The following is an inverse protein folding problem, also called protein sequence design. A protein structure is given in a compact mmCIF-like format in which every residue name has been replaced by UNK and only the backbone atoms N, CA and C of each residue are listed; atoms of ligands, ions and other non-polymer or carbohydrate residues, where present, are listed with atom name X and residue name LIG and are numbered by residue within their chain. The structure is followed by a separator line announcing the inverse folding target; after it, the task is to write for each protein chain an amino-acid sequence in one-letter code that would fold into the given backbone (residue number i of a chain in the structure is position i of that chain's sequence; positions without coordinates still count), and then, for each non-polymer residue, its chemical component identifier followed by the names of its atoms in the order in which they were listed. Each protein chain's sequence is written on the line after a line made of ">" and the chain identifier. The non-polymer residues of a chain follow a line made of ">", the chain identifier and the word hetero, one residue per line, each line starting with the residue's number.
data_IF_897530962593
#
_entry.id   IF_897530962593
#
_cell.length_a   1.000
_cell.length_b   1.000
_cell.length_c   1.000
_cell.angle_alpha   90.00
_cell.angle_beta   90.00
_cell.angle_gamma   90.00
#
_symmetry.space_group_name_H-M   'P 1'
#
loop_
_entity.id
_entity.type
_entity.pdbx_description
1 polymer ?
#
# COMPACT_ATOMS: atom_id res chain seq x y z
N UNK A 1 -34.67 7.93 -49.26
CA UNK A 1 -33.35 8.04 -49.36
C UNK A 1 -32.85 7.17 -48.21
N UNK A 2 -32.00 6.22 -48.16
CA UNK A 2 -31.59 5.82 -47.02
C UNK A 2 -30.20 6.69 -46.71
N UNK A 3 -30.13 6.56 -45.33
CA UNK A 3 -28.83 7.36 -44.52
C UNK A 3 -27.29 6.70 -45.35
N UNK A 4 -26.66 7.34 -45.70
CA UNK A 4 -25.28 6.48 -45.98
C UNK A 4 -24.51 6.01 -44.72
N UNK A 5 -23.58 5.12 -44.83
CA UNK A 5 -22.37 5.17 -43.60
C UNK A 5 -21.64 5.72 -43.46
N UNK A 6 -20.84 5.97 -42.24
CA UNK A 6 -20.12 7.21 -41.96
C UNK A 6 -19.01 7.46 -42.55
N UNK A 7 -18.11 8.49 -42.78
CA UNK A 7 -17.12 8.39 -43.88
C UNK A 7 -16.29 7.90 -43.48
N UNK A 8 -15.69 7.36 -42.61
CA UNK A 8 -14.48 6.84 -41.80
C UNK A 8 -14.71 5.70 -42.09
N UNK A 9 -15.84 5.09 -41.36
CA UNK A 9 -16.12 4.39 -42.12
C UNK A 9 -16.00 3.34 -43.61
N UNK A 10 -16.35 4.36 -44.56
CA UNK A 10 -16.51 4.16 -45.91
C UNK A 10 -14.84 3.88 -46.40
N UNK A 11 -13.95 4.90 -45.51
CA UNK A 11 -12.60 5.13 -46.24
C UNK A 11 -12.23 3.89 -45.37
N UNK A 12 -11.82 3.38 -44.58
CA UNK A 12 -11.33 2.26 -43.78
C UNK A 12 -11.57 0.71 -44.69
N UNK A 13 -13.02 0.74 -45.05
CA UNK A 13 -13.45 -0.64 -46.02
C UNK A 13 -12.48 -0.22 -47.24
N UNK A 14 -12.77 0.89 -48.18
CA UNK A 14 -11.97 1.06 -49.07
C UNK A 14 -10.56 0.99 -49.39
N UNK A 15 -9.96 1.51 -47.88
CA UNK A 15 -8.28 0.54 -47.33
C UNK A 15 -8.62 -0.60 -47.66
N UNK A 16 -8.83 -1.41 -46.96
CA UNK A 16 -9.03 -3.34 -47.22
C UNK A 16 -9.33 -3.93 -48.35
N UNK A 17 -10.20 -3.18 -48.67
CA UNK A 17 -10.75 -3.81 -50.28
C UNK A 17 -9.51 -3.22 -51.28
N UNK A 18 -8.68 -1.80 -51.17
CA UNK A 18 -7.62 -2.10 -51.95
C UNK A 18 -6.60 -3.16 -51.67
N UNK A 19 -6.13 -3.42 -50.60
CA UNK A 19 -4.59 -4.15 -49.98
C UNK A 19 -5.41 -5.71 -50.24
N UNK A 20 -6.31 -5.92 -50.29
CA UNK A 20 -7.18 -7.64 -50.94
C UNK A 20 -6.91 -7.40 -52.01
N UNK A 21 -7.31 -6.43 -53.07
CA UNK A 21 -7.57 -6.77 -54.56
C UNK A 21 -5.85 -7.23 -54.63
N UNK A 22 -4.99 -5.90 -53.80
CA UNK A 22 -3.18 -6.10 -54.54
C UNK A 22 -2.73 -7.68 -53.92
N UNK A 23 -2.79 -8.24 -52.91
CA UNK A 23 -2.57 -9.24 -52.23
C UNK A 23 -3.08 -10.42 -52.92
N UNK A 24 -4.67 -10.53 -53.16
CA UNK A 24 -5.00 -11.70 -53.45
C UNK A 24 -5.24 -12.64 -52.25
N UNK A 25 -5.05 -12.55 -50.96
CA UNK A 25 -4.74 -13.76 -49.58
C UNK A 25 -5.66 -14.79 -49.69
N UNK A 26 -5.43 -16.04 -49.93
CA UNK A 26 -5.90 -17.25 -49.48
C UNK A 26 -7.03 -17.62 -48.21
N UNK A 27 -6.92 -16.98 -47.36
CA UNK A 27 -7.38 -16.76 -46.03
C UNK A 27 -8.08 -15.31 -45.78
N UNK A 28 -9.36 -14.64 -46.38
CA UNK A 28 -9.76 -13.57 -46.33
C UNK A 28 -9.76 -12.93 -45.23
N UNK A 29 -10.15 -13.58 -44.17
CA UNK A 29 -10.55 -13.53 -42.83
C UNK A 29 -9.36 -13.17 -41.88
N UNK A 30 -8.29 -13.95 -41.88
CA UNK A 30 -7.06 -13.84 -40.99
C UNK A 30 -6.47 -12.80 -41.76
N UNK A 31 -6.44 -12.67 -42.77
CA UNK A 31 -5.96 -11.15 -43.92
C UNK A 31 -6.46 -9.97 -43.21
N UNK A 32 -7.94 -9.87 -43.02
CA UNK A 32 -9.14 -9.04 -42.66
C UNK A 32 -8.61 -8.50 -40.87
N UNK A 33 -8.21 -9.91 -40.71
CA UNK A 33 -7.86 -9.21 -38.93
C UNK A 33 -6.76 -8.82 -38.53
N UNK A 34 -5.70 -9.23 -39.38
CA UNK A 34 -4.41 -8.64 -39.04
C UNK A 34 -3.97 -7.34 -39.78
N UNK A 35 -5.14 -6.89 -40.97
CA UNK A 35 -5.00 -5.62 -41.43
C UNK A 35 -5.72 -4.92 -39.96
N UNK A 36 -6.76 -5.19 -39.70
CA UNK A 36 -7.31 -3.89 -38.55
C UNK A 36 -6.41 -3.77 -37.52
N UNK A 37 -5.77 -5.21 -36.77
CA UNK A 37 -4.68 -5.34 -35.63
C UNK A 37 -3.73 -4.01 -36.04
N UNK A 38 -2.88 -4.12 -37.07
CA UNK A 38 -1.74 -3.76 -37.97
C UNK A 38 -2.47 -1.77 -37.90
N UNK A 39 -3.52 -1.97 -38.36
CA UNK A 39 -4.32 -0.07 -38.07
C UNK A 39 -4.45 0.68 -36.79
N UNK A 40 -4.49 -0.15 -36.09
CA UNK A 40 -5.16 -0.10 -34.17
C UNK A 40 -3.96 0.16 -33.59
N UNK A 41 -2.92 -0.70 -33.89
CA UNK A 41 -1.16 -0.67 -34.01
C UNK A 41 -0.76 1.12 -34.13
N UNK A 42 -0.58 1.06 -36.06
CA UNK A 42 -0.51 2.51 -36.00
C UNK A 42 -1.11 3.96 -35.56
N UNK A 43 -2.42 3.90 -35.29
CA UNK A 43 -3.15 4.42 -34.52
C UNK A 43 -2.69 4.97 -33.03
N UNK A 44 -2.28 4.21 -32.38
CA UNK A 44 -1.47 4.09 -31.23
C UNK A 44 -0.15 4.63 -30.99
N UNK A 45 0.65 4.16 -32.25
CA UNK A 45 1.59 5.04 -32.42
C UNK A 45 1.78 6.42 -32.62
N UNK A 46 1.17 6.49 -33.77
CA UNK A 46 0.44 7.76 -34.44
C UNK A 46 0.75 8.70 -32.58
N UNK A 47 -0.49 8.24 -31.95
CA UNK A 47 -1.32 9.21 -30.98
C UNK A 47 0.06 9.43 -29.87
N UNK A 48 0.68 8.06 -29.48
CA UNK A 48 1.92 8.69 -28.46
C UNK A 48 2.81 9.55 -29.21
N UNK A 49 3.27 9.33 -30.58
CA UNK A 49 3.81 10.59 -31.09
C UNK A 49 3.43 11.95 -30.53
N UNK A 50 1.95 12.00 -31.38
CA UNK A 50 1.57 13.29 -30.84
C UNK A 50 1.41 14.15 -29.65
N UNK A 51 1.31 13.37 -28.32
CA UNK A 51 1.66 13.41 -26.78
C UNK A 51 2.84 14.25 -26.83
N UNK A 52 4.08 13.29 -27.24
CA UNK A 52 5.42 13.97 -27.06
C UNK A 52 5.55 15.49 -28.19
N UNK A 53 4.37 15.85 -29.05
CA UNK A 53 4.49 17.13 -29.76
C UNK A 53 4.26 18.31 -28.97
N UNK A 54 3.30 18.54 -27.95
CA UNK A 54 2.26 19.63 -27.41
C UNK A 54 2.90 19.77 -26.28
N UNK A 55 4.23 20.11 -26.26
CA UNK A 55 4.51 20.61 -25.08
C UNK A 55 5.80 22.02 -25.64
N UNK A 56 5.30 23.50 -25.17
CA UNK A 56 5.86 24.75 -25.54
C UNK A 56 7.19 25.26 -24.88
N UNK A 57 7.95 24.79 -26.02
CA UNK A 57 9.54 25.85 -25.93
C UNK A 57 10.42 26.01 -24.50
N UNK A 58 11.35 24.85 -24.57
CA UNK A 58 12.34 24.68 -23.72
C UNK A 58 13.91 24.86 -23.27
N UNK A 59 14.45 24.64 -24.94
CA UNK A 59 15.96 24.97 -24.98
C UNK A 59 17.16 24.19 -24.13
N UNK A 60 17.40 23.50 -25.14
CA UNK A 60 18.67 22.30 -24.79
C UNK A 60 19.60 21.37 -25.76
N UNK A 61 19.83 22.04 -27.05
CA UNK A 61 20.63 20.83 -28.00
C UNK A 61 21.60 19.90 -27.43
N UNK A 62 20.97 18.92 -27.95
CA UNK A 62 22.00 17.30 -28.34
C UNK A 62 21.10 16.51 -29.47
N UNK A 63 22.21 15.66 -30.24
CA UNK A 63 21.79 15.19 -31.05
C UNK A 63 23.27 14.84 -31.66
N UNK A 64 22.74 12.99 -32.63
CA UNK A 64 23.39 11.98 -32.86
C UNK A 64 24.06 10.93 -31.47
N UNK A 65 24.30 9.54 -32.01
CA UNK A 65 23.70 8.67 -33.55
C UNK A 65 24.46 7.37 -33.28
N UNK A 66 22.47 6.68 -33.74
CA UNK A 66 23.18 5.31 -34.52
C UNK A 66 23.38 4.12 -33.37
N UNK A 67 23.29 3.20 -33.75
CA UNK A 67 21.97 2.21 -34.23
C UNK A 67 21.31 0.88 -33.82
N UNK A 68 19.93 0.37 -34.04
CA UNK A 68 19.73 -0.90 -33.76
C UNK A 68 19.37 -1.89 -34.83
N UNK A 69 19.31 -3.34 -34.29
CA UNK A 69 19.09 -4.35 -34.79
C UNK A 69 18.74 -5.51 -33.86
N UNK A 70 18.02 -6.51 -33.79
CA UNK A 70 17.56 -7.67 -33.22
C UNK A 70 17.39 -8.69 -34.50
N UNK A 71 16.51 -10.16 -34.92
CA UNK A 71 16.83 -11.38 -33.65
C UNK A 71 17.56 -12.58 -34.18
N UNK A 72 17.99 -12.98 -33.07
CA UNK A 72 17.62 -14.63 -33.25
C UNK A 72 18.70 -15.44 -34.43
N UNK A 73 20.23 -16.53 -33.91
CA UNK A 73 20.40 -17.65 -34.32
C UNK A 73 21.17 -17.97 -34.19
N UNK A 74 21.81 -18.91 -33.04
CA UNK A 74 23.10 -20.16 -33.52
C UNK A 74 24.07 -20.17 -32.49
N UNK A 75 24.80 -20.44 -31.99
CA UNK A 75 25.92 -20.74 -31.01
C UNK A 75 27.00 -21.70 -31.91
N UNK A 76 28.69 -21.78 -31.55
CA UNK A 76 29.09 -21.25 -30.37
C UNK A 76 30.83 -21.08 -30.49
N UNK A 77 30.96 -20.54 -29.59
CA UNK A 77 32.44 -20.33 -28.56
C UNK A 77 33.09 -19.56 -27.54
N UNK A 78 33.25 -19.54 -26.33
CA UNK A 78 33.87 -19.19 -26.06
C UNK A 78 33.68 -18.20 -24.79
N UNK A 79 33.89 -17.57 -23.45
CA UNK A 79 34.24 -16.65 -22.80
C UNK A 79 33.46 -16.18 -21.78
N UNK A 80 33.73 -16.08 -20.50
CA UNK A 80 33.70 -15.03 -19.52
C UNK A 80 33.25 -13.83 -19.67
N UNK A 81 32.93 -12.76 -19.29
CA UNK A 81 32.62 -12.70 -17.46
C UNK A 81 31.48 -11.55 -17.26
N UNK A 82 30.95 -11.61 -15.96
CA UNK A 82 30.17 -10.32 -15.08
C UNK A 82 29.00 -9.64 -15.64
N UNK A 83 28.53 -9.71 -14.63
CA UNK A 83 26.86 -9.24 -14.34
C UNK A 83 26.55 -7.60 -14.32
N UNK A 84 25.57 -7.08 -14.66
CA UNK A 84 24.94 -5.96 -14.00
C UNK A 84 23.30 -6.14 -13.91
N UNK A 85 22.87 -5.43 -13.00
CA UNK A 85 21.71 -5.23 -12.72
C UNK A 85 20.85 -4.18 -13.31
N UNK A 86 19.04 -5.02 -13.65
CA UNK A 86 18.50 -3.99 -14.10
C UNK A 86 18.20 -2.82 -13.19
N UNK A 87 18.17 -1.54 -13.44
CA UNK A 87 17.53 -0.73 -12.72
C UNK A 87 16.36 -0.52 -12.61
N UNK A 88 15.37 -0.64 -11.19
CA UNK A 88 13.63 -0.43 -11.81
C UNK A 88 13.34 1.02 -12.30
N UNK A 89 12.26 0.79 -13.11
CA UNK A 89 12.28 2.82 -13.73
C UNK A 89 11.03 2.78 -12.52
N UNK A 90 11.00 3.94 -12.08
CA UNK A 90 9.89 4.33 -11.28
C UNK A 90 8.74 5.27 -12.28
N UNK A 91 7.26 4.35 -11.36
CA UNK A 91 6.06 4.80 -12.40
C UNK A 91 5.39 6.02 -11.75
N UNK A 92 4.73 6.65 -11.76
CA UNK A 92 3.98 8.15 -11.97
C UNK A 92 2.67 7.51 -11.32
N UNK A 93 2.16 7.20 -10.35
CA UNK A 93 1.11 7.18 -10.06
C UNK A 93 0.10 8.37 -9.49
N UNK A 94 -0.40 8.29 -11.21
CA UNK A 94 -1.76 8.55 -11.73
C UNK A 94 -3.19 8.45 -11.42
N UNK A 95 -4.41 9.31 -10.52
CA UNK A 95 -5.46 8.92 -10.39
C UNK A 95 -6.41 7.25 -10.94
N UNK A 96 -5.58 6.15 -10.96
CA UNK A 96 -6.34 5.11 -11.12
C UNK A 96 -7.71 5.24 -10.60
N UNK A 97 -8.65 5.14 -10.65
CA UNK A 97 -10.17 4.66 -10.03
C UNK A 97 -10.56 3.34 -10.17
N UNK A 98 -10.46 2.50 -9.60
CA UNK A 98 -10.88 1.21 -9.23
C UNK A 98 -11.98 0.59 -10.17
N UNK A 99 -12.37 -0.54 -10.81
CA UNK A 99 -13.44 -0.54 -11.80
C UNK A 99 -14.42 -1.28 -10.92
N UNK A 100 -14.10 -0.98 -9.37
CA UNK A 100 -14.89 -1.49 -8.21
C UNK A 100 -16.39 -0.25 -7.81
N UNK A 101 -15.52 1.05 -8.15
CA UNK A 101 -15.89 2.22 -7.52
C UNK A 101 -18.01 2.46 -8.48
N UNK A 102 -18.51 3.13 -7.36
CA UNK A 102 -19.89 3.21 -7.25
C UNK A 102 -20.24 4.16 -8.20
N UNK A 103 -18.91 5.01 -8.74
CA UNK A 103 -19.40 6.29 -9.43
C UNK A 103 -19.20 5.80 -11.46
N UNK A 104 -19.17 4.55 -11.50
CA UNK A 104 -19.52 3.96 -12.73
C UNK A 104 -20.70 4.17 -13.46
N UNK A 105 -21.27 5.56 -13.90
CA UNK A 105 -22.51 5.85 -14.07
C UNK A 105 -22.87 4.52 -15.58
N UNK A 106 -24.02 4.18 -15.18
CA UNK A 106 -24.85 3.24 -15.32
C UNK A 106 -25.92 4.42 -16.64
N UNK A 107 -25.68 4.55 -17.64
CA UNK A 107 -26.36 5.70 -18.82
C UNK A 107 -27.73 4.68 -18.63
N UNK A 108 -28.96 5.04 -18.83
CA UNK A 108 -30.04 4.58 -19.55
C UNK A 108 -30.75 3.96 -20.59
N UNK A 109 -30.90 2.86 -20.83
CA UNK A 109 -31.81 2.67 -22.17
C UNK A 109 -33.05 1.31 -21.50
N UNK A 110 -34.16 2.06 -21.39
CA UNK A 110 -35.37 1.41 -21.38
C UNK A 110 -36.49 2.03 -22.22
N UNK A 111 -36.56 1.47 -23.61
CA UNK A 111 -38.21 1.54 -24.25
C UNK A 111 -38.26 0.43 -25.60
N UNK A 112 -39.35 -0.06 -25.99
CA UNK A 112 -40.02 -0.20 -27.28
C UNK A 112 -39.52 -1.20 -27.96
N UNK A 113 -39.68 -2.22 -28.12
CA UNK A 113 -40.56 -3.50 -28.22
C UNK A 113 -40.36 -3.45 -30.34
N UNK A 114 -39.69 -4.98 -30.31
CA UNK A 114 -39.75 -5.76 -31.25
C UNK A 114 -40.82 -5.69 -32.42
N UNK A 115 -40.00 -6.10 -33.73
CA UNK A 115 -40.21 -6.93 -34.77
C UNK A 115 -39.48 -7.63 -35.51
N UNK A 116 -40.25 -8.83 -36.14
CA UNK A 116 -39.31 -9.79 -36.95
C UNK A 116 -39.61 -9.83 -38.41
N UNK A 117 -39.60 -10.61 -39.55
CA UNK A 117 -38.53 -12.18 -39.18
C UNK A 117 -37.26 -11.75 -41.23
N UNK A 118 -36.67 -13.00 -40.97
CA UNK A 118 -36.08 -13.04 -42.34
C UNK A 118 -34.47 -13.46 -42.06
N UNK A 119 -33.71 -14.93 -41.46
CA UNK A 119 -34.32 -15.92 -42.35
C UNK A 119 -33.22 -16.27 -43.20
N UNK A 120 -32.22 -16.81 -42.67
CA UNK A 120 -31.23 -17.20 -43.51
C UNK A 120 -30.67 -18.75 -43.41
N UNK A 121 -30.04 -19.26 -44.10
CA UNK A 121 -29.81 -21.16 -44.61
C UNK A 121 -28.42 -21.41 -44.66
N UNK A 122 -27.62 -22.20 -43.89
CA UNK A 122 -26.73 -22.97 -43.97
C UNK A 122 -25.42 -23.03 -45.20
N UNK A 123 -24.48 -23.17 -44.62
CA UNK A 123 -23.84 -24.40 -43.85
C UNK A 123 -22.64 -25.26 -44.41
N UNK A 124 -22.02 -25.51 -43.21
CA UNK A 124 -20.88 -27.04 -43.21
C UNK A 124 -20.44 -27.90 -44.14
N UNK A 125 -18.94 -27.59 -44.38
CA UNK A 125 -18.27 -28.73 -45.27
C UNK A 125 -16.99 -29.87 -44.17
N UNK A 126 -16.48 -30.50 -44.14
CA UNK A 126 -15.92 -30.78 -43.13
C UNK A 126 -15.48 -32.67 -44.12
N UNK A 127 -14.38 -33.29 -42.98
CA UNK A 127 -14.13 -34.53 -43.40
C UNK A 127 -12.58 -35.12 -42.54
N UNK A 128 -12.38 -35.89 -41.62
CA UNK A 128 -12.83 -37.51 -41.66
C UNK A 128 -12.92 -37.18 -39.91
N UNK A 129 -13.39 -38.29 -39.54
CA UNK A 129 -13.49 -39.70 -39.91
C UNK A 129 -13.48 -40.63 -38.03
N UNK A 130 -14.09 -41.89 -38.05
CA UNK A 130 -15.67 -42.37 -38.49
C UNK A 130 -16.44 -42.63 -37.08
N UNK A 131 -17.71 -42.84 -38.11
CA UNK A 131 -18.24 -44.14 -38.11
C UNK A 131 -17.42 -45.24 -37.15
N UNK A 132 -18.82 -46.17 -36.98
CA UNK A 132 -20.05 -46.98 -36.68
C UNK A 132 -20.69 -46.53 -35.44
N UNK A 133 -22.20 -46.32 -34.83
CA UNK A 133 -23.77 -46.34 -35.96
C UNK A 133 -24.53 -45.61 -35.25
N UNK A 134 -25.99 -45.33 -35.35
CA UNK A 134 -26.60 -45.46 -34.02
C UNK A 134 -28.15 -44.34 -33.99
N UNK A 135 -28.98 -44.01 -35.47
CA UNK A 135 -29.96 -43.72 -35.53
C UNK A 135 -30.70 -42.53 -34.47
N UNK A 136 -30.70 -41.45 -35.36
CA UNK A 136 -32.04 -40.31 -35.07
C UNK A 136 -32.18 -39.60 -33.64
N UNK A 137 -31.83 -38.36 -34.21
CA UNK A 137 -32.78 -37.31 -33.78
C UNK A 137 -32.95 -36.40 -32.68
N UNK A 138 -32.13 -35.00 -31.93
CA UNK A 138 -32.74 -33.94 -31.79
C UNK A 138 -31.33 -33.52 -32.15
N UNK A 139 -31.24 -32.04 -32.35
CA UNK A 139 -30.44 -30.80 -31.79
C UNK A 139 -30.45 -30.42 -30.24
N UNK A 140 -29.38 -29.86 -29.48
CA UNK A 140 -29.30 -29.62 -28.21
C UNK A 140 -30.25 -28.12 -28.53
N UNK A 141 -31.22 -27.84 -27.20
CA UNK A 141 -31.43 -26.56 -27.06
C UNK A 141 -30.65 -25.25 -26.83
N UNK A 142 -31.33 -24.16 -26.55
CA UNK A 142 -30.04 -23.12 -26.79
C UNK A 142 -29.73 -23.13 -24.65
N UNK A 143 -28.38 -22.69 -24.94
CA UNK A 143 -28.13 -22.73 -22.99
C UNK A 143 -28.55 -21.62 -22.66
N UNK A 144 -29.17 -22.30 -21.68
CA UNK A 144 -29.93 -21.49 -20.51
C UNK A 144 -28.94 -20.94 -19.55
N UNK A 145 -29.69 -20.11 -18.91
CA UNK A 145 -28.97 -19.45 -17.62
C UNK A 145 -27.81 -20.36 -16.86
N UNK A 146 -26.73 -20.25 -17.21
CA UNK A 146 -25.83 -20.82 -16.31
C UNK A 146 -26.01 -20.42 -14.65
N UNK A 147 -26.59 -21.44 -14.02
CA UNK A 147 -27.06 -21.69 -12.85
C UNK A 147 -26.14 -21.36 -11.91
N UNK A 148 -25.89 -19.86 -10.90
CA UNK A 148 -24.69 -19.54 -9.98
C UNK A 148 -24.42 -20.56 -9.11
N UNK A 149 -24.96 -21.72 -8.60
CA UNK A 149 -24.87 -23.58 -8.01
C UNK A 149 -23.77 -24.39 -9.34
N UNK A 150 -23.79 -24.16 -10.36
CA UNK A 150 -23.31 -24.89 -11.41
C UNK A 150 -21.70 -25.04 -10.87
N UNK A 151 -20.74 -24.16 -10.63
CA UNK A 151 -19.52 -23.90 -10.11
C UNK A 151 -19.09 -25.25 -8.84
N UNK A 152 -18.54 -25.98 -9.33
CA UNK A 152 -17.64 -27.38 -8.32
C UNK A 152 -17.52 -26.51 -7.44
N UNK A 153 -17.54 -27.23 -6.24
CA UNK A 153 -17.25 -26.27 -4.75
C UNK A 153 -15.40 -26.63 -4.47
N UNK A 154 -14.56 -26.72 -5.31
CA UNK A 154 -13.35 -27.11 -5.09
C UNK A 154 -12.81 -26.38 -6.53
N UNK A 155 -13.64 -25.26 -6.79
CA UNK A 155 -12.72 -24.97 -8.89
C UNK A 155 -11.50 -24.03 -8.38
N UNK A 156 -11.20 -23.64 -7.29
CA UNK A 156 -10.85 -22.75 -6.55
C UNK A 156 -9.22 -23.78 -6.18
N UNK A 157 -9.31 -24.48 -5.95
CA UNK A 157 -8.39 -25.87 -5.49
C UNK A 157 -6.72 -24.74 -5.51
N UNK A 158 -6.53 -24.60 -4.02
CA UNK A 158 -5.41 -23.94 -3.95
C UNK A 158 -5.13 -22.47 -4.08
N UNK A 159 -5.71 -22.13 -5.02
CA UNK A 159 -5.82 -21.00 -5.72
C UNK A 159 -5.56 -19.63 -4.56
N UNK A 160 -4.95 -18.79 -4.82
CA UNK A 160 -4.61 -17.63 -3.80
C UNK A 160 -5.61 -16.78 -4.16
N UNK A 161 -6.83 -16.19 -3.38
CA UNK A 161 -7.70 -15.40 -3.99
C UNK A 161 -7.42 -13.92 -3.43
N UNK A 162 -7.63 -13.11 -4.22
CA UNK A 162 -7.43 -11.49 -3.40
C UNK A 162 -8.01 -11.28 -2.40
N UNK A 163 -7.95 -10.72 -1.32
CA UNK A 163 -8.77 -10.11 -0.35
C UNK A 163 -9.02 -8.46 -0.12
N UNK A 164 -10.10 -7.63 0.03
CA UNK A 164 -9.83 -6.15 0.12
C UNK A 164 -10.46 -6.01 1.37
N UNK A 165 -10.76 -5.29 1.89
CA UNK A 165 -11.19 -4.06 2.83
C UNK A 165 -12.18 -3.08 2.12
N UNK A 166 -13.19 -2.32 2.68
CA UNK A 166 -13.68 -1.06 2.59
C UNK A 166 -12.37 0.08 2.30
N UNK A 167 -12.31 0.83 1.29
CA UNK A 167 -12.05 2.28 0.74
C UNK A 167 -11.70 3.24 1.93
N UNK A 168 -11.12 4.11 2.84
CA UNK A 168 -11.06 4.66 3.59
C UNK A 168 -10.33 5.93 2.97
N UNK A 169 -10.84 7.41 3.14
CA UNK A 169 -10.15 8.10 2.27
C UNK A 169 -9.82 8.95 3.46
N UNK A 170 -8.29 8.96 3.61
CA UNK A 170 -7.43 9.86 4.95
C UNK A 170 -7.71 11.03 4.80
N UNK A 171 -7.48 11.68 3.86
CA UNK A 171 -7.79 13.10 3.75
C UNK A 171 -9.14 13.88 3.92
N UNK A 172 -10.17 12.85 4.09
CA UNK A 172 -11.42 13.19 4.52
C UNK A 172 -11.76 13.30 6.16
N UNK A 173 -10.54 12.82 6.87
CA UNK A 173 -11.28 12.87 8.20
C UNK A 173 -10.91 14.18 8.81
N UNK A 174 -10.04 15.04 8.14
CA UNK A 174 -9.61 16.65 8.38
C UNK A 174 -11.54 17.10 8.15
N UNK A 175 -11.80 16.64 7.15
CA UNK A 175 -13.40 17.43 7.27
C UNK A 175 -14.76 16.61 7.80
N UNK A 176 -14.59 15.32 7.75
CA UNK A 176 -15.69 14.52 8.15
C UNK A 176 -16.32 15.03 9.95
N UNK A 177 -15.09 15.64 10.32
CA UNK A 177 -15.52 15.81 12.62
C UNK A 177 -15.75 14.48 12.75
N UNK A 178 -15.12 13.20 12.25
CA UNK A 178 -15.18 12.11 12.83
C UNK A 178 -14.39 11.99 14.44
N UNK A 179 -14.65 11.60 15.38
CA UNK A 179 -14.39 11.18 16.39
C UNK A 179 -14.67 10.02 17.15
N UNK A 180 -13.57 8.99 16.84
CA UNK A 180 -14.00 7.45 17.75
C UNK A 180 -15.09 7.56 18.66
N UNK A 181 -15.52 6.31 18.36
CA UNK A 181 -17.28 5.99 19.93
C UNK A 181 -16.27 6.52 20.99
N UNK A 182 -16.89 6.71 22.09
CA UNK A 182 -16.19 5.84 23.27
C UNK A 182 -17.47 5.46 24.22
N UNK A 183 -17.21 4.37 24.98
CA UNK A 183 -17.67 3.78 25.57
C UNK A 183 -17.42 3.64 27.14
N UNK A 184 -18.03 4.41 27.99
CA UNK A 184 -18.08 4.66 29.56
C UNK A 184 -17.45 2.89 29.87
N UNK A 185 -16.26 2.73 30.79
CA UNK A 185 -15.71 1.29 31.41
C UNK A 185 -14.97 1.70 32.79
N UNK A 186 -15.07 0.53 33.68
CA UNK A 186 -14.38 0.92 34.80
C UNK A 186 -12.94 0.69 34.42
N UNK A 187 -12.29 1.25 35.65
CA UNK A 187 -10.36 0.95 35.74
C UNK A 187 -10.24 -0.73 35.84
N UNK A 188 -11.16 -1.32 35.91
CA UNK A 188 -11.13 -3.09 36.47
C UNK A 188 -11.71 -3.36 34.63
N UNK A 189 -12.33 -2.69 34.25
CA UNK A 189 -12.56 -3.39 33.17
C UNK A 189 -11.49 -2.67 31.79
N UNK A 190 -10.86 -2.11 31.84
CA UNK A 190 -10.01 -1.80 30.78
C UNK A 190 -8.48 -2.02 31.26
N UNK A 191 -8.18 -2.29 32.85
CA UNK A 191 -7.40 -3.33 32.85
C UNK A 191 -7.53 -4.28 32.32
N UNK A 192 -8.44 -5.44 32.47
CA UNK A 192 -8.96 -6.92 32.10
C UNK A 192 -8.78 -6.73 30.29
N UNK A 193 -9.18 -6.05 30.10
CA UNK A 193 -9.36 -5.50 28.24
C UNK A 193 -7.99 -5.09 27.64
N UNK A 194 -7.22 -4.81 28.30
CA UNK A 194 -5.65 -4.24 28.03
C UNK A 194 -4.87 -5.64 28.31
N UNK A 195 -5.02 -5.77 29.03
CA UNK A 195 -4.56 -7.49 29.77
C UNK A 195 -5.31 -8.57 28.63
N UNK A 196 -6.36 -8.74 27.69
CA UNK A 196 -7.02 -9.78 27.11
C UNK A 196 -6.17 -9.31 25.43
N UNK A 197 -6.08 -8.28 25.16
CA UNK A 197 -6.03 -7.45 23.59
C UNK A 197 -4.11 -7.73 23.49
N UNK A 198 -3.74 -7.68 24.79
CA UNK A 198 -2.17 -7.18 24.62
C UNK A 198 -1.48 -8.76 24.05
N UNK A 199 -1.76 -9.71 23.76
CA UNK A 199 -1.39 -10.89 23.39
C UNK A 199 -1.71 -11.38 21.86
N UNK A 200 -2.63 -9.99 21.13
CA UNK A 200 -3.06 -10.04 19.98
C UNK A 200 -1.87 -9.32 19.15
N UNK A 201 -1.36 -10.13 17.65
CA UNK A 201 -1.01 -8.93 16.78
C UNK A 201 -1.23 -8.01 16.49
N UNK A 202 -3.03 -7.39 15.87
CA UNK A 202 -3.24 -6.51 16.08
C UNK A 202 -3.41 -5.34 17.10
N UNK A 203 -2.94 -5.36 18.19
CA UNK A 203 -2.87 -4.64 19.04
C UNK A 203 -1.26 -4.64 19.53
N UNK A 204 -0.32 -5.43 19.76
CA UNK A 204 1.05 -5.25 20.17
C UNK A 204 1.67 -4.18 19.02
N UNK A 205 1.22 -3.60 18.96
CA UNK A 205 2.34 -2.46 17.81
C UNK A 205 1.50 -1.14 17.68
N UNK A 206 0.43 -1.09 18.44
CA UNK A 206 -0.11 0.94 19.07
C UNK A 206 0.51 1.40 20.10
N UNK A 207 0.54 2.41 19.58
CA UNK A 207 0.92 3.06 20.87
C UNK A 207 -0.20 3.33 21.96
N UNK A 208 -0.04 4.03 23.17
CA UNK A 208 -0.67 3.94 24.27
C UNK A 208 -2.31 4.87 23.95
N UNK A 209 -2.11 5.98 23.19
CA UNK A 209 -3.14 6.93 22.45
C UNK A 209 -4.09 5.96 21.49
N UNK A 210 -3.65 5.27 20.30
CA UNK A 210 -4.26 4.45 19.37
C UNK A 210 -5.02 3.27 20.79
N UNK A 211 -4.42 2.63 21.72
CA UNK A 211 -4.64 1.42 22.28
C UNK A 211 -5.64 2.38 23.23
N UNK A 212 -5.26 3.73 24.06
CA UNK A 212 -6.73 3.99 24.50
C UNK A 212 -7.61 4.32 23.64
N UNK A 213 -7.51 4.69 22.21
CA UNK A 213 -8.70 4.80 21.56
C UNK A 213 -9.96 3.89 21.69
N UNK A 214 -8.87 2.83 20.84
CA UNK A 214 -9.48 1.57 20.14
C UNK A 214 -10.22 0.77 21.65
N UNK A 215 -9.62 1.23 22.91
CA UNK A 215 -10.37 0.02 24.18
C UNK A 215 -11.78 0.98 24.24
N UNK A 216 -11.49 2.23 24.27
CA UNK A 216 -12.51 3.22 24.29
C UNK A 216 -14.15 2.82 23.56
N UNK A 217 -13.48 2.40 22.35
CA UNK A 217 -14.29 2.40 21.03
C UNK A 217 -14.80 0.91 21.63
N UNK A 218 -14.53 -0.20 21.99
CA UNK A 218 -14.90 -1.77 22.15
C UNK A 218 -17.01 -1.24 23.11
N UNK A 219 -17.56 -1.52 22.63
CA UNK A 219 -19.12 -1.87 22.81
C UNK A 219 -19.34 -2.87 23.41
N UNK A 220 -20.21 -2.63 24.89
CA UNK A 220 -20.47 -3.89 25.69
C UNK A 220 -21.73 -4.38 24.99
N UNK A 221 -22.05 -5.73 24.59
CA UNK A 221 -22.91 -6.93 23.72
C UNK A 221 -23.04 -8.13 24.88
N UNK A 222 -24.23 -7.51 25.71
CA UNK A 222 -24.89 -8.85 26.61
C UNK A 222 -25.59 -10.03 25.47
N UNK A 223 -24.72 -11.35 26.13
CA UNK A 223 -25.25 -12.35 25.57
C UNK A 223 -26.35 -13.26 26.57
N UNK A 224 -27.80 -12.88 26.20
CA UNK A 224 -28.38 -13.20 27.74
C UNK A 224 -29.11 -14.26 28.15
N UNK A 225 -28.53 -15.21 26.92
CA UNK A 225 -28.95 -16.65 26.85
C UNK A 225 -27.99 -17.67 26.31
N UNK A 226 -27.65 -18.95 26.55
CA UNK A 226 -27.16 -19.99 25.77
C UNK A 226 -27.71 -20.11 24.67
N UNK A 227 -26.79 -21.04 23.92
CA UNK A 227 -27.21 -21.31 22.16
C UNK A 227 -27.03 -19.98 21.48
N UNK A 228 -26.73 -18.68 22.17
CA UNK A 228 -26.84 -17.97 21.00
C UNK A 228 -26.14 -17.57 19.89
N UNK A 229 -25.57 -17.84 18.45
CA UNK A 229 -24.71 -17.26 17.52
C UNK A 229 -23.94 -16.11 17.50
N UNK A 230 -23.05 -15.89 17.87
CA UNK A 230 -22.49 -14.70 18.16
C UNK A 230 -21.84 -14.50 16.64
N UNK A 231 -21.23 -15.20 16.11
CA UNK A 231 -21.28 -15.58 14.34
C UNK A 231 -21.55 -16.81 13.91
N UNK A 232 -21.71 -17.41 12.63
CA UNK A 232 -21.76 -17.88 12.04
C UNK A 232 -20.46 -18.30 10.85
N UNK A 233 -20.09 -19.35 10.43
CA UNK A 233 -19.33 -19.72 9.38
C UNK A 233 -19.62 -19.43 7.83
N UNK A 234 -18.97 -18.37 7.13
CA UNK A 234 -20.20 -17.92 5.99
C UNK A 234 -20.07 -16.44 5.49
N UNK A 235 -20.74 -15.99 7.44
CA UNK A 235 -21.32 -14.42 7.37
C UNK A 235 -19.78 -13.48 6.92
N UNK A 236 -20.54 -12.58 6.54
CA UNK A 236 -19.30 -11.48 6.75
C UNK A 236 -19.08 -11.28 8.17
N UNK A 237 -17.63 -10.83 8.12
CA UNK A 237 -17.20 -10.47 9.23
C UNK A 237 -16.56 -9.24 9.76
N UNK A 238 -17.46 -8.30 10.50
CA UNK A 238 -17.77 -7.00 10.10
C UNK A 238 -17.07 -6.50 12.14
N UNK A 239 -17.01 -7.35 12.62
CA UNK A 239 -16.73 -7.06 14.16
C UNK A 239 -15.65 -8.11 14.84
N UNK A 240 -15.00 -7.95 15.70
CA UNK A 240 -14.04 -8.63 16.59
C UNK A 240 -14.67 -8.88 17.83
N UNK A 241 -14.33 -9.47 18.47
CA UNK A 241 -15.19 -9.92 19.86
C UNK A 241 -14.04 -10.23 20.78
N UNK A 242 -14.31 -9.95 22.41
CA UNK A 242 -13.31 -10.04 23.73
C UNK A 242 -14.42 -10.57 24.64
N UNK A 243 -14.13 -11.51 25.38
CA UNK A 243 -15.05 -11.63 25.90
C UNK A 243 -14.71 -11.37 27.97
N UNK A 244 -15.72 -10.95 28.19
CA UNK A 244 -15.74 -10.11 29.71
C UNK A 244 -16.13 -11.22 30.09
N UNK A 245 -17.21 -11.59 30.39
CA UNK A 245 -17.59 -12.84 30.84
C UNK A 245 -18.17 -14.01 29.92
N UNK A 246 -18.17 -15.21 30.75
CA UNK A 246 -18.91 -16.38 30.19
C UNK A 246 -18.02 -17.19 29.46
N UNK A 247 -18.53 -18.30 28.55
CA UNK A 247 -17.98 -19.19 27.77
C UNK A 247 -18.70 -19.60 26.41
N UNK A 248 -18.09 -19.06 25.65
CA UNK A 248 -18.48 -19.73 24.05
C UNK A 248 -17.52 -21.12 23.61
N UNK A 249 -18.64 -21.78 22.55
CA UNK A 249 -18.12 -22.74 21.89
C UNK A 249 -17.66 -22.55 20.49
N UNK A 250 -16.62 -23.28 19.93
CA UNK A 250 -16.06 -22.83 18.48
C UNK A 250 -16.11 -23.96 17.64
N UNK A 251 -17.33 -24.00 16.74
CA UNK A 251 -17.13 -24.97 15.62
C UNK A 251 -16.99 -24.52 14.21
N UNK A 252 -16.51 -25.44 13.44
CA UNK A 252 -16.02 -25.62 11.68
C UNK A 252 -16.48 -26.69 11.53
N UNK A 253 -17.35 -26.33 10.43
CA UNK A 253 -17.99 -27.45 9.18
C UNK A 253 -16.46 -27.07 8.06
N UNK A 254 -16.53 -28.40 7.90
CA UNK A 254 -15.28 -29.15 7.00
C UNK A 254 -15.48 -28.68 5.40
N UNK A 255 -16.74 -28.86 5.03
CA UNK A 255 -17.63 -28.39 3.72
C UNK A 255 -17.58 -26.45 3.82
N UNK A 256 -16.99 -25.84 4.26
CA UNK A 256 -16.90 -24.17 4.34
C UNK A 256 -17.91 -23.56 4.34
N UNK A 257 -19.15 -24.16 4.44
CA UNK A 257 -20.29 -23.65 4.33
C UNK A 257 -21.78 -23.91 5.21
N UNK A 258 -22.24 -23.01 5.61
CA UNK A 258 -23.29 -23.32 6.54
C UNK A 258 -24.53 -24.11 6.14
N UNK A 259 -24.47 -25.24 6.61
CA UNK A 259 -25.50 -26.27 6.24
C UNK A 259 -27.34 -26.56 7.47
N UNK A 260 -28.00 -26.92 6.48
CA UNK A 260 -28.88 -26.76 7.57
C UNK A 260 -29.30 -27.90 7.83
N UNK A 261 -29.14 -28.07 9.26
CA UNK A 261 -29.63 -29.51 9.79
C UNK A 261 -28.62 -29.37 11.60
N UNK A 262 -28.81 -30.90 12.35
CA UNK A 262 -28.06 -31.08 13.37
C UNK A 262 -26.92 -30.65 13.28
N UNK A 263 -25.99 -31.51 12.12
CA UNK A 263 -24.52 -31.52 11.56
C UNK A 263 -24.09 -30.55 11.16
N UNK A 264 -25.29 -29.56 10.50
CA UNK A 264 -24.74 -28.59 9.75
C UNK A 264 -23.66 -27.31 10.58
N UNK A 265 -23.72 -27.33 12.20
CA UNK A 265 -22.41 -26.37 12.98
C UNK A 265 -21.20 -26.81 12.32
N UNK A 266 -21.19 -28.46 12.15
CA UNK A 266 -19.87 -28.82 11.84
C UNK A 266 -19.23 -29.56 13.55
N UNK A 267 -17.68 -30.00 13.47
CA UNK A 267 -16.87 -30.23 14.59
C UNK A 267 -16.99 -29.12 15.64
N UNK A 268 -16.49 -29.26 16.65
CA UNK A 268 -16.37 -28.23 17.81
C UNK A 268 -14.86 -28.49 17.59
N UNK A 269 -14.34 -27.39 17.71
CA UNK A 269 -12.97 -27.42 17.79
C UNK A 269 -11.85 -26.27 18.49
N UNK A 270 -12.79 -26.41 19.37
CA UNK A 270 -12.25 -25.06 21.35
C UNK A 270 -13.88 -24.48 21.42
N UNK A 271 -13.36 -23.92 22.58
CA UNK A 271 -13.75 -22.81 23.61
C UNK A 271 -13.08 -21.89 24.19
N UNK A 272 -13.46 -20.95 23.93
CA UNK A 272 -12.85 -19.57 24.60
C UNK A 272 -14.12 -19.09 25.93
N UNK A 273 -13.27 -18.74 26.95
CA UNK A 273 -13.67 -17.77 27.95
C UNK A 273 -13.42 -16.66 28.29
N UNK A 274 -13.86 -16.50 29.48
CA UNK A 274 -13.38 -15.00 29.70
C UNK A 274 -11.91 -14.60 29.74
N UNK A 275 -11.29 -13.11 29.11
CA UNK A 275 -9.92 -12.91 28.75
C UNK A 275 -9.75 -13.45 27.49
N UNK A 276 -10.48 -14.14 26.66
CA UNK A 276 -9.96 -14.47 25.45
C UNK A 276 -10.99 -13.70 24.37
N UNK A 277 -10.37 -14.08 23.08
CA UNK A 277 -11.02 -12.92 21.64
C UNK A 277 -11.35 -13.89 20.84
N UNK A 278 -11.92 -13.16 19.81
CA UNK A 278 -12.40 -14.28 18.86
C UNK A 278 -12.97 -13.02 17.29
N UNK A 279 -12.43 -13.44 16.37
CA UNK A 279 -12.99 -12.98 14.88
C UNK A 279 -12.26 -11.59 14.27
N UNK A 280 -10.88 -11.86 14.86
CA UNK A 280 -9.83 -10.42 14.63
C UNK A 280 -9.54 -10.18 13.64
N UNK A 281 -9.81 -10.91 12.27
CA UNK A 281 -9.41 -11.38 11.32
C UNK A 281 -10.37 -9.84 10.24
N UNK A 282 -11.29 -9.77 10.89
CA UNK A 282 -12.28 -9.14 10.56
C UNK A 282 -12.25 -7.87 10.67
N UNK A 283 -11.41 -7.44 11.47
CA UNK A 283 -10.64 -5.79 11.95
C UNK A 283 -9.67 -5.15 10.08
N UNK A 284 -9.45 -6.37 9.80
CA UNK A 284 -8.06 -6.32 8.63
C UNK A 284 -8.63 -6.63 7.31
N UNK A 285 -9.90 -7.33 6.57
CA UNK A 285 -9.95 -7.33 5.59
C UNK A 285 -11.11 -7.89 5.64
N UNK A 286 -11.95 -7.74 4.33
CA UNK A 286 -13.24 -8.43 4.16
C UNK A 286 -13.58 -10.02 3.61
N UNK A 287 -13.18 -10.92 4.95
CA UNK A 287 -13.24 -12.00 4.65
C UNK A 287 -14.04 -12.73 5.33
N UNK A 288 -15.26 -14.07 4.64
CA UNK A 288 -16.21 -14.52 5.68
C UNK A 288 -15.53 -15.62 6.67
N UNK A 289 -16.55 -15.60 7.86
CA UNK A 289 -15.98 -16.38 8.88
C UNK A 289 -15.99 -17.65 9.01
N UNK A 290 -14.54 -17.90 9.08
CA UNK A 290 -13.95 -19.35 9.47
C UNK A 290 -14.64 -20.41 10.03
N UNK A 291 -15.33 -19.45 11.01
CA UNK A 291 -16.55 -20.41 12.33
C UNK A 291 -17.40 -20.44 12.77
N UNK A 292 -17.94 -21.07 13.44
CA UNK A 292 -19.81 -20.43 14.22
C UNK A 292 -18.73 -20.20 15.46
N UNK A 293 -19.36 -19.26 16.36
CA UNK A 293 -19.33 -19.50 17.97
C UNK A 293 -20.70 -18.92 18.62
N UNK A 294 -20.57 -20.19 19.86
CA UNK A 294 -21.98 -19.79 20.18
C UNK A 294 -21.85 -19.77 21.79
N UNK A 295 -22.75 -19.20 22.90
CA UNK A 295 -22.74 -19.38 23.95
C UNK A 295 -22.94 -20.23 24.79
N UNK A 296 -22.37 -20.68 25.87
CA UNK A 296 -23.00 -22.09 26.02
C UNK A 296 -23.24 -21.57 27.67
N UNK A 297 -23.42 -20.34 28.14
CA UNK A 297 -24.47 -19.91 29.47
C UNK A 297 -25.05 -18.15 29.12
N UNK A 298 -24.89 -17.58 30.35
CA UNK A 298 -25.31 -15.99 29.77
C UNK A 298 -23.94 -15.04 29.85
N UNK A 299 -23.55 -14.54 29.11
CA UNK A 299 -21.96 -13.79 29.06
C UNK A 299 -22.29 -12.55 28.58
N UNK A 300 -21.32 -11.62 28.69
CA UNK A 300 -20.82 -10.26 28.44
C UNK A 300 -19.26 -10.32 27.18
N UNK A 301 -19.68 -9.89 25.84
CA UNK A 301 -18.82 -9.80 25.02
C UNK A 301 -18.77 -8.10 24.96
N UNK A 302 -17.24 -7.66 25.10
CA UNK A 302 -16.87 -6.64 24.18
C UNK A 302 -16.35 -6.74 22.57
N UNK A 303 -17.40 -5.57 22.03
CA UNK A 303 -17.25 -5.37 20.14
C UNK A 303 -16.93 -4.45 19.76
N UNK A 304 -15.85 -4.60 18.71
CA UNK A 304 -15.28 -3.60 18.05
C UNK A 304 -15.74 -3.46 16.56
N UNK A 305 -15.96 -3.03 15.67
CA UNK A 305 -16.21 -2.72 14.25
C UNK A 305 -14.83 -2.78 13.51
N UNK A 306 -14.95 -3.11 12.26
CA UNK A 306 -13.95 -3.04 11.65
C UNK A 306 -13.65 -1.69 11.01
N UNK A 307 -14.97 -0.66 10.78
CA UNK A 307 -14.58 0.93 10.06
C UNK A 307 -14.07 1.54 11.38
N UNK A 308 -14.30 1.40 12.27
CA UNK A 308 -13.64 2.13 13.27
C UNK A 308 -12.55 2.00 13.86
N UNK A 309 -11.88 0.59 13.82
CA UNK A 309 -10.71 0.48 14.25
C UNK A 309 -9.85 1.12 12.72
N UNK A 310 -10.31 0.75 11.61
CA UNK A 310 -9.40 1.10 11.04
C UNK A 310 -9.39 2.64 10.68
N UNK A 311 -10.29 3.32 11.06
CA UNK A 311 -10.01 5.21 11.33
C UNK A 311 -9.47 5.30 11.73
N UNK A 312 -9.53 4.81 13.51
CA UNK A 312 -8.14 5.22 14.13
C UNK A 312 -6.78 4.86 14.10
N UNK A 313 -7.21 3.91 12.89
CA UNK A 313 -5.70 3.65 12.73
C UNK A 313 -5.37 4.52 11.47
N UNK A 314 -5.86 4.89 10.38
CA UNK A 314 -5.37 5.49 9.56
C UNK A 314 -5.29 7.03 9.99
N UNK A 315 -6.33 7.58 10.49
CA UNK A 315 -6.56 8.90 10.99
C UNK A 315 -5.13 9.14 11.99
N UNK A 316 -4.53 8.62 13.29
CA UNK A 316 -3.49 8.89 14.16
C UNK A 316 -2.17 8.71 13.19
N UNK A 317 -2.02 7.69 12.03
CA UNK A 317 -1.12 7.80 11.02
C UNK A 317 -1.06 9.15 10.42
N UNK A 318 -2.05 9.80 9.89
CA UNK A 318 -2.12 10.58 8.79
C UNK A 318 -2.26 12.27 9.41
N UNK A 319 -2.54 11.99 10.88
CA UNK A 319 -2.45 13.13 11.69
C UNK A 319 -0.71 13.22 12.10
N UNK A 320 -0.28 12.53 11.99
CA UNK A 320 1.37 12.24 12.71
C UNK A 320 2.52 12.32 11.11
N UNK A 321 1.91 12.34 9.78
CA UNK A 321 2.47 12.51 9.03
C UNK A 321 2.62 14.36 8.53
N UNK A 322 0.93 14.52 8.73
CA UNK A 322 0.67 15.92 8.35
C UNK A 322 1.65 16.70 9.08
N UNK A 323 1.71 16.45 10.42
CA UNK A 323 2.47 16.99 12.02
C UNK A 323 3.87 17.28 11.59
N UNK A 324 4.64 15.91 10.60
CA UNK A 324 5.88 15.91 10.50
C UNK A 324 5.92 16.81 9.35
N UNK A 325 5.41 16.70 8.19
CA UNK A 325 5.66 17.33 7.39
C UNK A 325 5.35 18.99 7.51
N UNK A 326 4.29 19.23 7.92
CA UNK A 326 4.57 20.79 8.15
C UNK A 326 5.76 21.17 9.41
N UNK A 327 6.35 20.38 9.67
CA UNK A 327 7.46 20.47 11.12
C UNK A 327 8.83 20.85 9.84
N UNK A 328 8.80 19.48 8.84
CA UNK A 328 9.71 19.64 8.25
C UNK A 328 9.98 20.77 7.15
N UNK A 329 8.71 21.53 6.75
CA UNK A 329 8.69 22.67 5.96
C UNK A 329 9.47 23.25 6.86
N UNK A 330 8.95 23.87 8.03
CA UNK A 330 9.38 24.95 8.84
C UNK A 330 11.51 24.73 8.82
N UNK A 331 11.62 23.67 8.87
CA UNK A 331 13.38 23.44 8.90
C UNK A 331 14.05 24.37 7.91
N UNK A 332 15.39 25.17 7.82
CA UNK A 332 15.27 25.66 6.95
C UNK A 332 16.20 24.68 6.21
N UNK A 333 16.85 23.69 6.61
CA UNK A 333 17.71 22.73 5.88
C UNK A 333 17.12 21.68 4.88
N UNK A 334 15.24 21.34 5.31
CA UNK A 334 14.64 20.49 4.53
C UNK A 334 13.76 21.40 3.69
N UNK A 335 14.07 22.71 3.53
CA UNK A 335 12.70 22.78 2.51
C UNK A 335 13.16 23.20 1.06
N UNK A 336 14.77 22.58 0.68
CA UNK A 336 14.87 22.02 -0.32
C UNK A 336 14.34 21.13 -0.99
N UNK A 337 13.75 20.55 -0.27
CA UNK A 337 13.14 18.61 -0.51
C UNK A 337 11.95 19.25 -0.88
N UNK A 338 11.67 18.62 -1.61
CA UNK A 338 10.25 18.16 -2.84
C UNK A 338 8.83 17.23 -1.58
N UNK A 339 8.04 17.71 -2.28
CA UNK A 339 7.04 17.25 -0.76
C UNK A 339 6.75 16.15 -0.90
N UNK A 340 7.18 14.92 -2.02
CA UNK A 340 7.39 13.86 -1.76
C UNK A 340 8.63 13.28 -1.18
N UNK A 341 9.61 13.65 -1.23
CA UNK A 341 11.00 13.66 0.19
C UNK A 341 10.53 13.78 1.24
N UNK A 342 10.01 15.20 1.36
CA UNK A 342 9.81 15.48 2.91
C UNK A 342 8.77 14.12 3.11
N UNK A 343 7.85 14.04 2.61
CA UNK A 343 6.39 12.58 3.20
C UNK A 343 7.24 10.98 3.68
N UNK A 344 8.03 11.03 2.75
CA UNK A 344 9.27 9.53 3.01
C UNK A 344 10.00 9.53 4.12
N UNK A 345 10.75 11.21 4.60
CA UNK A 345 11.14 11.28 5.21
C UNK A 345 10.22 11.21 7.03
N UNK A 346 8.65 11.90 6.90
CA UNK A 346 8.06 12.22 7.86
C UNK A 346 7.71 10.65 7.74
N UNK A 347 7.56 9.88 7.49
CA UNK A 347 6.94 8.27 7.81
C UNK A 347 8.20 7.59 8.29
N UNK A 348 9.51 7.54 8.50
CA UNK A 348 10.44 7.33 9.12
C UNK A 348 11.12 7.51 10.35
N UNK A 349 10.03 8.87 10.76
CA UNK A 349 10.25 9.93 11.93
C UNK A 349 9.74 9.33 13.48
N UNK A 350 10.39 8.63 14.20
CA UNK A 350 9.80 8.56 15.71
C UNK A 350 9.64 9.79 16.18
N UNK A 351 9.16 10.02 17.47
CA UNK A 351 8.93 10.87 18.05
C UNK A 351 9.85 10.09 19.31
N UNK A 352 10.95 11.19 19.95
CA UNK A 352 11.34 11.20 21.41
C UNK A 352 10.84 12.37 22.04
N UNK A 353 10.82 12.13 23.63
CA UNK A 353 11.24 12.94 24.44
C UNK A 353 12.43 13.00 25.81
N UNK A 354 12.53 13.74 26.14
CA UNK A 354 13.53 13.62 27.04
C UNK A 354 13.15 14.78 28.42
N UNK A 355 13.15 14.68 29.66
CA UNK A 355 13.52 15.67 30.83
C UNK A 355 14.58 16.56 30.24
N UNK A 356 14.11 17.59 31.54
CA UNK A 356 15.61 18.40 31.70
C UNK A 356 16.93 17.41 32.59
N UNK A 357 17.63 18.27 31.96
CA UNK A 357 19.31 17.44 32.13
C UNK A 357 19.51 16.39 31.52
N UNK A 358 19.23 15.75 30.58
CA UNK A 358 19.25 14.58 30.01
C UNK A 358 20.14 14.66 29.20
N UNK A 359 21.28 13.55 29.06
CA UNK A 359 21.94 13.75 27.97
C UNK A 359 21.89 13.09 26.87
N UNK A 360 21.33 13.47 25.61
CA UNK A 360 20.37 12.80 24.91
C UNK A 360 21.55 12.01 23.95
N UNK A 361 22.76 13.05 23.88
CA UNK A 361 23.97 12.34 23.27
C UNK A 361 25.12 12.53 23.95
N UNK A 362 25.85 11.82 23.94
CA UNK A 362 27.35 11.66 25.07
C UNK A 362 28.44 11.38 24.05
N UNK A 363 29.42 12.51 23.99
CA UNK A 363 30.58 12.36 23.46
C UNK A 363 31.58 10.94 23.70
N UNK A 364 31.91 10.48 22.31
CA UNK A 364 32.84 9.41 22.14
C UNK A 364 32.10 8.29 22.03
N UNK A 365 30.62 8.40 22.39
CA UNK A 365 29.77 7.43 21.90
C UNK A 365 29.43 6.71 20.30
N UNK A 366 28.97 5.36 20.28
CA UNK A 366 28.91 5.82 18.63
C UNK A 366 27.38 6.15 18.29
N UNK A 367 27.55 6.89 17.19
CA UNK A 367 26.03 7.44 16.68
C UNK A 367 25.10 7.05 16.12
N UNK A 368 24.34 6.36 15.91
CA UNK A 368 23.47 5.65 15.14
C UNK A 368 22.29 6.54 14.92
N UNK A 369 22.00 7.47 15.82
CA UNK A 369 20.59 8.22 15.00
C UNK A 369 20.75 9.74 15.49
N UNK A 370 20.24 10.42 14.08
CA UNK A 370 20.12 11.76 14.09
C UNK A 370 18.98 12.89 14.57
N UNK A 371 18.85 13.64 15.04
CA UNK A 371 17.65 14.62 15.59
C UNK A 371 17.31 15.76 14.83
N UNK A 372 16.31 16.21 15.02
CA UNK A 372 16.00 16.96 14.74
C UNK A 372 14.52 17.69 15.85
N UNK A 373 14.99 18.93 16.17
CA UNK A 373 14.31 19.41 17.53
C UNK A 373 13.21 19.87 17.24
N UNK A 374 12.10 19.73 18.06
CA UNK A 374 10.72 19.79 17.58
C UNK A 374 10.38 20.76 18.43
N UNK A 375 10.36 21.14 19.96
CA UNK A 375 10.01 21.69 20.84
C UNK A 375 11.23 21.43 22.17
N UNK A 376 11.25 22.88 22.83
CA UNK A 376 12.23 22.81 23.84
C UNK A 376 13.45 23.34 23.69
N UNK A 377 14.89 23.02 24.19
CA UNK A 377 16.16 23.44 24.22
C UNK A 377 17.38 22.39 24.73
N UNK A 378 18.24 22.67 23.89
CA UNK A 378 19.71 21.57 24.29
C UNK A 378 20.79 22.47 24.12
N UNK A 379 21.51 22.30 24.79
CA UNK A 379 22.79 22.66 24.59
C UNK A 379 24.17 21.74 24.37
N UNK A 380 25.13 22.22 23.96
CA UNK A 380 26.40 21.41 22.96
C UNK A 380 27.29 21.20 24.16
N UNK A 381 27.81 20.64 25.01
CA UNK A 381 29.17 20.51 25.97
C UNK A 381 30.24 19.66 25.09
N UNK A 382 31.77 19.95 24.92
CA UNK A 382 32.80 19.47 24.53
C UNK A 382 33.40 19.12 25.95
N UNK A 383 34.24 17.94 25.46
CA UNK A 383 34.88 17.32 27.10
C UNK A 383 36.37 18.40 26.74
N UNK A 384 36.67 18.81 28.30
CA UNK A 384 37.44 19.90 28.51
C UNK A 384 37.30 21.61 28.65
N UNK A 385 36.15 21.47 27.67
CA UNK A 385 35.36 23.20 27.74
C UNK A 385 33.84 23.02 29.06
N UNK A 386 34.25 23.71 30.53
CA UNK A 386 32.49 23.61 30.90
C UNK A 386 31.63 24.85 30.73
N UNK A 387 31.88 25.82 29.41
CA UNK A 387 30.70 26.43 28.75
C UNK A 387 30.44 26.01 27.62
N UNK A 388 28.80 25.87 27.28
CA UNK A 388 28.56 25.49 26.03
C UNK A 388 28.20 25.87 24.67
N UNK A 389 29.19 25.11 24.22
CA UNK A 389 29.61 25.48 22.29
C UNK A 389 28.54 25.90 21.33
N UNK A 390 26.99 25.59 21.50
CA UNK A 390 26.17 25.89 21.00
C UNK A 390 24.88 25.83 21.63
N UNK A 391 23.75 26.21 21.73
CA UNK A 391 22.48 26.23 21.90
C UNK A 391 21.93 26.00 20.95
N UNK A 392 20.39 24.58 20.95
CA UNK A 392 19.74 24.43 20.00
C UNK A 392 18.13 24.86 20.21
N UNK A 393 17.35 25.40 19.49
CA UNK A 393 15.97 25.78 19.29
C UNK A 393 15.36 25.23 18.51
N UNK A 394 13.81 25.27 18.33
CA UNK A 394 12.97 24.53 17.68
C UNK A 394 13.32 24.60 16.01
N UNK A 395 13.67 23.83 15.02
CA UNK A 395 14.04 23.36 14.11
C UNK A 395 15.87 23.54 13.87
N UNK A 396 16.30 23.44 14.76
CA UNK A 396 17.57 23.07 14.81
C UNK A 396 17.73 21.33 15.01
N UNK A 397 18.73 21.04 14.39
CA UNK A 397 19.33 19.26 14.07
C UNK A 397 20.42 19.13 14.80
N UNK A 398 20.76 17.92 15.00
CA UNK A 398 22.04 17.38 15.59
C UNK A 398 22.56 15.61 15.74
N UNK A 399 23.29 15.37 15.76
CA UNK A 399 23.73 14.09 15.57
C UNK A 399 23.81 13.48 14.23
N UNK A 400 24.32 13.98 13.06
CA UNK A 400 24.53 14.52 11.74
C UNK A 400 25.97 13.70 11.30
N UNK A 401 26.81 14.47 12.12
CA UNK A 401 28.24 14.09 12.27
C UNK A 401 29.01 13.04 12.18
N UNK A 402 28.39 12.25 12.82
CA UNK A 402 28.83 10.60 13.43
C UNK A 402 27.98 9.82 12.18
N UNK A 403 27.10 10.36 11.42
CA UNK A 403 26.57 9.49 10.40
C UNK A 403 27.39 10.19 9.36
N UNK A 404 27.92 10.65 8.84
CA UNK A 404 28.17 11.77 8.08
C UNK A 404 29.73 11.11 8.02
N UNK A 405 30.35 10.64 8.70
CA UNK A 405 31.80 11.02 9.11
C UNK A 405 32.01 9.55 9.76
N UNK A 406 31.31 8.50 9.78
CA UNK A 406 31.06 7.22 10.25
C UNK A 406 32.25 6.97 11.35
N UNK A 407 31.69 7.59 12.50
CA UNK A 407 32.80 8.54 13.98
C UNK A 407 32.20 8.53 14.60
N UNK A 408 33.04 8.68 16.25
CA UNK A 408 32.21 8.49 17.51
C UNK A 408 31.84 9.77 17.70
N UNK A 409 30.57 10.00 18.40
CA UNK A 409 30.18 11.42 18.62
C UNK A 409 30.79 12.64 18.96
N UNK A 410 31.40 13.49 17.94
CA UNK A 410 32.13 14.46 17.94
C UNK A 410 32.09 15.66 19.50
N UNK A 411 30.78 15.59 20.21
CA UNK A 411 30.11 16.18 21.44
C UNK A 411 29.18 15.61 22.51
N UNK A 412 28.98 16.00 23.23
CA UNK A 412 27.24 15.72 23.57
C UNK A 412 26.87 16.72 24.07
N UNK A 413 25.25 16.70 23.71
CA UNK A 413 24.18 16.87 23.63
C UNK A 413 23.02 17.18 24.97
N UNK A 414 22.81 18.16 26.13
CA UNK A 414 22.00 17.56 27.21
C UNK A 414 20.82 18.88 26.80
N UNK A 415 19.66 18.42 27.22
CA UNK A 415 18.93 19.37 27.22
C UNK A 415 18.47 20.02 28.22
N UNK A 416 17.85 21.24 28.16
CA UNK A 416 17.63 22.05 28.96
C UNK A 416 16.66 22.26 29.38
N UNK A 417 15.55 22.17 28.70
CA UNK A 417 14.30 22.10 29.23
C UNK A 417 13.51 20.24 28.93
N UNK A 418 12.26 20.36 28.89
CA UNK A 418 11.60 19.61 28.58
C UNK A 418 11.75 19.68 26.85
N UNK A 419 12.34 18.02 26.41
CA UNK A 419 12.48 18.85 24.75
C UNK A 419 11.54 17.51 24.28
N UNK A 420 11.14 17.86 22.85
CA UNK A 420 10.63 16.53 21.91
C UNK A 420 11.29 16.71 20.48
N UNK A 421 11.91 15.62 19.99
CA UNK A 421 12.85 15.50 18.96
C UNK A 421 11.86 14.80 18.34
N UNK A 422 12.28 15.26 16.83
CA UNK A 422 11.90 13.64 15.67
C UNK A 422 13.49 12.86 14.95
N UNK A 423 13.32 11.93 15.63
CA UNK A 423 14.69 11.38 15.75
C UNK A 423 14.62 9.91 14.24
N UNK A 424 15.81 10.12 13.50
CA UNK A 424 15.55 9.03 12.38
C UNK A 424 17.10 8.28 12.51
N UNK A 425 16.97 6.85 12.44
CA UNK A 425 17.93 6.11 12.48
C UNK A 425 19.11 6.06 11.32
N UNK A 426 20.67 5.52 11.35
CA UNK A 426 21.41 5.73 10.50
C UNK A 426 21.04 5.28 8.91
N UNK A 427 20.27 3.98 8.99
CA UNK A 427 19.78 3.60 7.92
C UNK A 427 19.12 4.08 7.27
N UNK A 428 18.10 4.94 8.03
CA UNK A 428 17.26 5.87 7.40
C UNK A 428 17.91 7.40 6.80
N UNK A 429 18.91 7.84 7.81
CA UNK A 429 19.44 8.80 7.15
C UNK A 429 20.35 8.86 5.61
N UNK A 430 21.04 7.25 5.72
CA UNK A 430 21.43 7.36 4.63
C UNK A 430 20.77 7.06 3.81
N UNK A 431 19.92 6.88 3.33
CA UNK A 431 18.49 6.70 2.50
C UNK A 431 17.90 7.63 2.01
N UNK A 432 17.07 7.99 2.96
CA UNK A 432 16.28 9.60 3.03
C UNK A 432 16.63 10.70 2.52
N UNK A 433 18.11 11.17 3.15
CA UNK A 433 18.34 12.82 3.25
C UNK A 433 19.55 12.90 2.45
N UNK A 434 19.94 12.26 1.53
CA UNK A 434 21.26 12.02 0.39
C UNK A 434 21.16 12.86 -0.43
N UNK A 435 19.99 13.92 -0.67
CA UNK A 435 19.82 15.17 -1.78
C UNK A 435 20.25 16.66 -0.44
N UNK A 436 20.25 16.16 0.74
CA UNK A 436 20.60 17.15 2.29
C UNK A 436 21.83 17.12 2.74
N UNK A 437 22.63 16.17 2.36
CA UNK A 437 23.85 15.39 2.63
C UNK A 437 24.94 16.39 2.44
N UNK A 438 24.83 16.71 1.38
CA UNK A 438 26.08 17.82 1.15
C UNK A 438 25.78 19.57 1.45
N UNK A 439 24.47 19.36 2.11
CA UNK A 439 24.38 21.22 2.40
C UNK A 439 25.05 20.82 4.05
N UNK A 440 24.14 19.46 4.86
CA UNK A 440 25.65 19.09 6.20
C UNK A 440 26.89 19.14 5.81
N UNK A 441 27.75 18.55 5.17
CA UNK A 441 28.85 18.30 5.18
C UNK A 441 29.36 19.70 5.02
N UNK A 442 28.59 21.03 4.17
CA UNK A 442 29.42 22.46 4.57
C UNK A 442 29.17 23.11 5.70
N UNK A 443 28.16 22.63 6.53
CA UNK A 443 27.80 23.20 7.72
C UNK A 443 28.94 22.24 8.61
N UNK A 444 29.94 21.52 8.52
CA UNK A 444 30.38 20.26 9.42
C UNK A 444 31.26 21.56 10.25
N UNK A 445 31.05 21.61 11.45
CA UNK A 445 31.82 22.86 12.15
C UNK A 445 33.84 21.82 12.75
N UNK A 446 33.74 20.70 12.13
CA UNK A 446 34.97 20.14 12.35
C UNK A 446 35.95 20.95 11.47
N UNK A 447 35.27 21.44 10.33
CA UNK A 447 36.26 21.54 8.84
C UNK A 447 36.11 23.36 8.66
N UNK A 448 35.43 24.07 9.47
CA UNK A 448 35.10 25.19 9.67
C UNK A 448 36.51 26.41 11.03
N UNK A 449 37.72 25.30 10.96
CA UNK A 449 38.75 25.78 11.81
C UNK A 449 39.85 26.52 10.57
N UNK A 450 39.84 28.01 10.83
CA UNK A 450 40.65 28.76 10.03
C UNK A 450 42.04 27.84 9.52
N UNK A 451 42.50 28.11 8.82
CA UNK A 451 44.40 27.61 8.11
C UNK A 451 44.56 29.41 9.58
N UNK A 452 45.37 28.95 10.35
CA UNK A 452 46.17 30.02 11.19
C UNK A 452 47.82 29.96 10.29
N UNK A 453 48.07 30.63 9.32
CA UNK A 453 49.75 30.34 9.20
C UNK A 453 50.65 30.44 10.84
N UNK A 454 51.34 29.37 10.30
CA UNK A 454 52.27 29.31 11.41
C UNK A 454 53.38 28.61 10.94
N UNK A 455 54.66 29.33 11.06
CA UNK A 455 56.09 28.64 10.42
C UNK A 455 56.25 27.96 11.73
N UNK A 456 56.14 26.16 11.00
CA UNK A 456 57.37 25.39 11.50
C UNK A 456 58.39 25.37 10.78
N UNK A 457 59.22 25.94 11.38
CA UNK A 457 60.43 26.32 10.60
C UNK A 457 61.80 24.85 11.24
N UNK A 458 61.86 24.06 10.40
CA UNK A 458 62.57 22.94 10.51
C UNK A 458 63.70 23.00 10.96
N UNK A 459 63.82 22.26 12.17
CA UNK A 459 65.82 22.76 12.95
C UNK A 459 66.94 22.02 12.31
N UNK A 460 66.02 20.97 11.09
CA UNK A 460 67.19 20.30 11.03
C UNK A 460 68.08 20.34 9.31
N UNK A 461 67.48 21.50 8.84
CA UNK A 461 67.54 21.78 7.79
C UNK A 461 69.00 23.11 7.39
N UNK A 462 70.10 22.51 8.42
CA UNK A 462 71.47 23.25 8.01
C UNK A 462 72.48 22.37 8.56
N UNK A 463 73.02 22.12 6.85
CA UNK A 463 74.32 20.61 6.86
C UNK A 463 75.24 21.64 5.46
N UNK A 464 76.25 22.18 6.04
CA UNK A 464 77.23 22.71 4.70
C UNK A 464 78.43 23.36 5.87
#
# INVERSE_FOLDING_TARGET
>A
MSPGLPSDYSNEISALNREILKHQPTDTLQFCANFFLRRLESQRAEFLLTQHSSSPRGRGMAENSFPGSNPFGTSPSGGFATAHMHSLQEEEENDVASPTASSFAQADMDKAQNTSPGAGTFGNFGGFGASIKGNRSQPPGPVGNLDPQSFPSNYNLNRRTSVSAESLNPASSANDNWTPPYHQKTDDQQTRLKAAVSGNFLFSHLDDEQSAQVLGALQEKPIPTKGIKVISQGDVGDYFYVVESGSFDIYVNSSGKLEAGPDGLGNKVGTVGTGGSFGELALMYNAPRAATVVSTEQSTLWALDRVTFRRILMDSAFQRRRMYEGFLEEVELLKTLTPYERSKIADALETKKFPPGTTIIKEGDVGESFYILESGEAEVYKRGNEQAVKRYVKGDYFGELALLNDAPRAASVISTTEIKVATLGKNGFQRLLGPVEGIMRRNDPSKAIPHHDGDSVDPLATGS
#
